data_IF_536812940238
#
_entry.id   IF_536812940238
#
_cell.length_a   1.000
_cell.length_b   1.000
_cell.length_c   1.000
_cell.angle_alpha   90.00
_cell.angle_beta   90.00
_cell.angle_gamma   90.00
#
_symmetry.space_group_name_H-M   'P 1'
#
loop_
_entity.id
_entity.type
_entity.pdbx_description
1 polymer ?
#
# COMPACT_ATOMS: atom_id res chain seq x y z
N UNK A 1 -9.59 -20.42 -12.43
CA UNK A 1 -10.28 -19.82 -11.66
C UNK A 1 -9.87 -17.97 -11.69
N UNK A 2 -10.85 -16.90 -12.34
CA UNK A 2 -10.16 -16.27 -12.75
C UNK A 2 -10.09 -14.96 -11.41
N UNK A 3 -9.06 -14.21 -12.19
CA UNK A 3 -8.59 -13.24 -10.69
C UNK A 3 -9.98 -12.31 -10.64
N UNK A 4 -9.87 -11.63 -9.53
CA UNK A 4 -10.95 -10.77 -9.50
C UNK A 4 -10.28 -9.65 -9.52
N UNK A 5 -11.09 -8.27 -10.64
CA UNK A 5 -10.35 -7.22 -11.47
C UNK A 5 -10.32 -6.30 -10.19
N UNK A 6 -9.28 -5.59 -9.91
CA UNK A 6 -8.66 -4.79 -9.49
C UNK A 6 -7.22 -5.25 -8.62
N UNK A 7 -7.04 -6.37 -8.48
CA UNK A 7 -5.60 -6.56 -7.54
C UNK A 7 -4.49 -6.71 -8.30
N UNK A 8 -4.16 -5.28 -8.55
CA UNK A 8 -2.56 -5.49 -9.51
C UNK A 8 -0.98 -5.74 -8.97
N UNK A 9 -0.98 -6.01 -7.62
CA UNK A 9 0.16 -6.02 -6.98
C UNK A 9 0.26 -7.65 -6.41
N UNK A 10 1.18 -8.34 -6.58
CA UNK A 10 1.11 -9.92 -6.73
C UNK A 10 2.25 -9.88 -5.13
N UNK A 11 1.68 -10.72 -4.34
CA UNK A 11 2.59 -10.58 -2.84
C UNK A 11 2.84 -12.59 -2.71
N UNK A 12 4.20 -12.51 -2.56
CA UNK A 12 4.25 -13.97 -1.61
C UNK A 12 4.45 -13.85 -0.67
N UNK A 13 3.81 -15.06 0.13
CA UNK A 13 4.17 -15.20 1.22
C UNK A 13 4.66 -16.49 1.76
N UNK A 14 5.76 -16.85 2.16
CA UNK A 14 6.76 -17.88 2.43
C UNK A 14 6.94 -18.30 3.84
N UNK A 15 6.13 -19.14 4.59
CA UNK A 15 5.57 -19.51 5.57
C UNK A 15 5.92 -21.06 6.14
N UNK A 16 6.58 -21.68 7.11
CA UNK A 16 6.20 -23.35 6.68
C UNK A 16 5.43 -23.38 7.53
N UNK A 17 5.06 -22.77 8.68
CA UNK A 17 4.00 -23.27 9.71
C UNK A 17 2.68 -22.82 8.48
N UNK A 18 1.46 -24.44 8.26
CA UNK A 18 0.82 -23.64 7.33
C UNK A 18 -1.00 -23.16 8.59
N UNK A 19 -0.44 -22.70 9.14
CA UNK A 19 -2.00 -22.12 10.38
C UNK A 19 -1.32 -20.45 9.95
N UNK A 20 -0.03 -20.36 10.14
CA UNK A 20 0.20 -18.97 10.25
C UNK A 20 -0.02 -18.47 9.05
N UNK A 21 0.87 -19.27 7.81
CA UNK A 21 0.69 -19.18 6.51
C UNK A 21 -0.41 -18.74 6.23
N UNK A 22 -1.67 -19.34 6.62
CA UNK A 22 -3.16 -19.25 6.01
C UNK A 22 -3.61 -18.26 6.73
N UNK A 23 -3.40 -17.61 7.88
CA UNK A 23 -3.42 -16.71 8.43
C UNK A 23 -3.29 -15.17 7.83
N UNK A 24 -2.01 -15.38 7.59
CA UNK A 24 -1.20 -13.93 6.74
C UNK A 24 -1.63 -14.26 5.87
N UNK A 25 -1.72 -15.10 4.53
CA UNK A 25 -2.34 -14.79 3.34
C UNK A 25 -3.79 -14.37 3.58
N UNK A 26 -4.72 -14.67 4.29
CA UNK A 26 -6.22 -14.21 4.46
C UNK A 26 -6.31 -12.94 5.04
N UNK A 27 -5.26 -12.39 5.77
CA UNK A 27 -5.47 -11.06 6.19
C UNK A 27 -4.88 -10.06 5.05
N UNK A 28 -4.11 -10.46 4.14
CA UNK A 28 -3.47 -10.05 2.96
C UNK A 28 -4.35 -10.13 1.45
N UNK A 29 -5.17 -10.57 1.98
CA UNK A 29 -6.06 -10.99 0.96
C UNK A 29 -6.92 -10.13 0.01
N UNK A 30 -7.21 -8.84 1.08
CA UNK A 30 -8.44 -7.71 0.86
C UNK A 30 -7.71 -7.06 -0.06
N UNK A 31 -5.99 -6.80 -0.10
CA UNK A 31 -5.32 -5.46 -0.42
C UNK A 31 -4.39 -6.06 -1.72
N UNK A 32 -3.62 -7.38 -1.78
CA UNK A 32 -3.71 -8.25 -2.99
C UNK A 32 -3.57 -9.46 -3.70
N UNK A 33 -3.16 -9.60 -4.54
CA UNK A 33 -2.85 -10.94 -4.94
C UNK A 33 -1.83 -11.67 -4.13
N UNK A 34 -2.48 -12.91 -3.39
CA UNK A 34 -1.62 -13.64 -2.33
C UNK A 34 -1.60 -14.91 -3.04
N UNK A 35 0.39 -15.23 -3.27
CA UNK A 35 1.24 -16.12 -3.63
C UNK A 35 1.37 -16.64 -2.19
N UNK A 36 1.39 -18.35 -2.06
CA UNK A 36 1.75 -18.87 -1.04
C UNK A 36 2.95 -20.02 -1.29
N UNK A 37 4.02 -19.79 -0.37
CA UNK A 37 5.35 -20.99 -0.74
C UNK A 37 5.21 -21.37 1.15
N UNK A 38 5.58 -22.91 0.86
CA UNK A 38 5.25 -23.36 2.25
C UNK A 38 7.11 -23.41 2.36
N UNK A 39 7.86 -23.26 1.90
CA UNK A 39 9.23 -23.25 2.86
C UNK A 39 10.42 -22.05 1.84
N UNK A 40 11.52 -22.12 1.72
CA UNK A 40 12.35 -21.11 1.19
C UNK A 40 12.85 -21.95 -0.24
N UNK A 41 12.63 -23.09 -0.05
CA UNK A 41 12.82 -23.74 -1.48
C UNK A 41 11.67 -23.26 -2.69
N UNK A 42 10.88 -23.83 -2.21
CA UNK A 42 9.59 -23.25 -3.14
C UNK A 42 8.97 -22.13 -2.85
N UNK A 43 9.52 -21.21 -1.94
CA UNK A 43 9.59 -19.74 -2.35
C UNK A 43 10.71 -19.17 -3.66
N UNK A 44 11.73 -19.78 -3.77
CA UNK A 44 12.62 -19.78 -4.46
C UNK A 44 12.00 -19.69 -5.78
N UNK A 45 11.58 -20.99 -6.35
CA UNK A 45 11.26 -21.77 -7.20
C UNK A 45 10.22 -20.52 -8.11
N UNK A 46 9.36 -20.46 -6.96
CA UNK A 46 8.01 -19.65 -7.68
C UNK A 46 8.65 -18.23 -8.27
N UNK A 47 9.42 -17.59 -7.38
CA UNK A 47 9.86 -16.69 -7.43
C UNK A 47 10.26 -16.18 -8.42
N UNK A 48 11.22 -17.50 -9.01
CA UNK A 48 11.74 -17.48 -10.67
C UNK A 48 11.02 -17.84 -11.86
N UNK A 49 9.76 -18.58 -11.54
CA UNK A 49 9.04 -18.99 -12.40
C UNK A 49 7.71 -17.94 -13.07
N UNK A 50 7.04 -17.13 -11.68
CA UNK A 50 6.65 -16.45 -11.67
C UNK A 50 6.22 -15.19 -10.50
N UNK A 51 7.34 -14.20 -10.90
CA UNK A 51 8.10 -13.06 -10.12
C UNK A 51 6.91 -12.64 -9.51
N UNK A 52 6.70 -12.17 -8.24
CA UNK A 52 6.06 -10.96 -7.33
C UNK A 52 6.25 -9.89 -7.11
N UNK A 53 5.75 -9.35 -7.29
CA UNK A 53 6.11 -7.62 -6.70
C UNK A 53 6.45 -7.38 -5.35
N UNK A 54 5.90 -8.37 -4.44
CA UNK A 54 6.90 -8.08 -2.85
C UNK A 54 7.03 -9.96 -2.31
N UNK A 55 7.67 -9.69 -1.49
CA UNK A 55 7.72 -10.42 -0.55
C UNK A 55 7.92 -10.62 0.79
N UNK A 56 6.80 -11.49 1.76
CA UNK A 56 6.44 -11.73 3.08
C UNK A 56 7.30 -12.64 3.46
N UNK A 57 8.50 -13.05 4.05
CA UNK A 57 9.15 -14.10 4.60
C UNK A 57 9.58 -14.47 6.23
N UNK A 58 9.34 -15.54 6.42
CA UNK A 58 9.64 -15.69 7.59
C UNK A 58 11.01 -16.04 7.62
N UNK A 59 11.98 -15.36 8.78
CA UNK A 59 13.01 -15.70 8.81
C UNK A 59 13.72 -17.10 9.29
N UNK A 60 12.76 -18.33 9.92
CA UNK A 60 13.19 -19.29 10.44
C UNK A 60 12.16 -20.59 9.82
N UNK A 61 12.48 -20.47 8.38
CA UNK A 61 12.39 -21.75 7.49
C UNK A 61 13.37 -22.94 7.88
N UNK A 62 12.78 -24.35 7.39
CA UNK A 62 13.42 -25.05 7.82
C UNK A 62 14.60 -25.38 6.04
N UNK A 63 15.93 -25.78 5.88
CA UNK A 63 16.29 -26.15 4.79
C UNK A 63 17.01 -24.67 4.34
N UNK A 64 16.16 -24.03 3.51
CA UNK A 64 16.55 -22.58 2.65
C UNK A 64 15.94 -22.04 3.96
N UNK A 65 16.83 -21.19 4.78
CA UNK A 65 15.98 -20.02 5.25
C UNK A 65 15.78 -18.57 4.62
N UNK A 66 15.23 -17.56 5.57
CA UNK A 66 14.63 -16.30 4.87
C UNK A 66 16.02 -15.64 4.10
N UNK A 67 16.97 -15.74 5.24
CA UNK A 67 18.39 -14.99 4.94
C UNK A 67 18.81 -15.57 3.58
N UNK A 68 18.56 -16.92 3.79
CA UNK A 68 19.74 -17.34 2.42
C UNK A 68 19.02 -16.97 1.06
N UNK A 69 17.31 -17.16 1.14
CA UNK A 69 16.47 -17.18 0.21
C UNK A 69 17.08 -15.37 -0.38
N UNK A 70 16.75 -15.03 1.11
CA UNK A 70 17.10 -12.74 0.30
C UNK A 70 18.46 -13.27 -0.14
N UNK A 71 19.45 -13.63 0.35
CA UNK A 71 20.79 -13.25 -0.19
C UNK A 71 21.01 -13.93 -1.90
N UNK A 72 20.46 -15.07 -1.58
CA UNK A 72 19.44 -16.00 -3.72
C UNK A 72 19.18 -14.71 -4.34
N UNK A 73 18.28 -14.39 -3.50
CA UNK A 73 17.32 -13.37 -4.88
C UNK A 73 18.17 -12.06 -5.08
N UNK A 74 18.83 -11.09 -4.37
CA UNK A 74 20.05 -9.97 -4.25
C UNK A 74 21.11 -9.98 -5.23
N UNK A 75 21.56 -11.34 -5.68
CA UNK A 75 22.81 -12.08 -6.11
C UNK A 75 22.21 -12.08 -7.39
N UNK A 76 20.73 -12.31 -8.10
CA UNK A 76 20.58 -12.17 -9.32
C UNK A 76 19.62 -10.77 -9.48
N UNK A 77 19.89 -10.61 -10.81
CA UNK A 77 19.60 -9.05 -11.77
C UNK A 77 18.04 -9.40 -11.86
N UNK A 78 17.55 -10.22 -12.19
CA UNK A 78 16.18 -10.26 -12.30
C UNK A 78 15.14 -10.05 -10.88
N UNK A 79 16.01 -10.42 -10.06
CA UNK A 79 14.76 -10.52 -8.61
C UNK A 79 15.64 -9.60 -7.84
N UNK A 80 16.99 -9.19 -7.93
CA UNK A 80 16.86 -8.58 -6.82
C UNK A 80 16.62 -6.71 -6.20
N UNK A 81 15.51 -6.69 -7.25
CA UNK A 81 14.47 -5.52 -7.09
C UNK A 81 13.32 -5.67 -6.67
N UNK A 82 13.51 -6.85 -6.24
CA UNK A 82 11.96 -7.12 -5.20
C UNK A 82 12.02 -6.59 -3.90
N UNK A 83 11.12 -5.99 -3.39
CA UNK A 83 11.00 -5.55 -1.99
C UNK A 83 10.79 -6.95 -1.21
N UNK A 84 11.60 -7.00 0.05
CA UNK A 84 11.19 -8.12 1.16
C UNK A 84 11.43 -7.74 2.00
N UNK A 85 10.41 -8.08 2.92
CA UNK A 85 9.76 -7.98 4.58
C UNK A 85 9.97 -9.55 5.24
N UNK A 86 10.81 -9.25 6.27
CA UNK A 86 10.78 -10.35 7.05
C UNK A 86 10.01 -10.72 8.12
N UNK A 87 9.67 -11.46 8.55
CA UNK A 87 8.75 -11.94 9.47
C UNK A 87 9.97 -12.74 10.45
N UNK A 88 10.63 -12.24 11.66
CA UNK A 88 11.40 -12.88 12.74
C UNK A 88 10.99 -12.27 13.99
N UNK A 89 11.61 -13.31 14.85
CA UNK A 89 11.52 -12.40 16.71
C UNK A 89 12.40 -11.43 16.69
N UNK A 90 11.97 -10.74 17.71
CA UNK A 90 12.81 -9.51 18.08
C UNK A 90 14.17 -9.68 18.23
N UNK A 91 14.42 -10.87 18.77
CA UNK A 91 16.37 -11.21 18.61
C UNK A 91 17.21 -10.60 17.52
N UNK A 92 16.39 -12.18 16.88
CA UNK A 92 16.48 -12.32 15.21
C UNK A 92 16.66 -10.43 14.69
N UNK A 93 15.77 -9.94 14.55
CA UNK A 93 16.15 -8.84 13.85
C UNK A 93 17.02 -7.63 14.27
N UNK A 94 17.34 -7.40 15.42
CA UNK A 94 18.50 -6.90 16.13
C UNK A 94 19.57 -7.15 16.20
N UNK A 95 19.85 -8.92 16.39
CA UNK A 95 20.87 -9.09 16.28
C UNK A 95 21.76 -9.83 15.28
N UNK A 96 20.55 -10.07 14.42
CA UNK A 96 21.01 -10.87 12.94
C UNK A 96 20.36 -10.40 11.33
N UNK A 97 19.45 -9.54 11.96
CA UNK A 97 18.88 -9.04 10.59
C UNK A 97 19.24 -7.54 10.29
N UNK A 98 18.78 -6.77 11.06
CA UNK A 98 19.44 -5.05 10.85
C UNK A 98 20.81 -5.05 10.90
N UNK A 99 21.87 -5.76 11.62
CA UNK A 99 23.30 -5.87 11.18
C UNK A 99 23.86 -5.97 9.94
N UNK A 100 22.75 -7.64 9.19
CA UNK A 100 24.04 -7.91 8.53
C UNK A 100 22.92 -8.20 7.30
N UNK A 101 22.02 -7.69 6.87
CA UNK A 101 20.93 -7.10 5.89
C UNK A 101 20.63 -6.50 5.20
N UNK A 102 21.08 -5.69 4.38
CA UNK A 102 21.28 -4.10 3.47
C UNK A 102 20.00 -4.59 2.75
N UNK A 103 19.30 -3.24 2.43
CA UNK A 103 17.99 -3.46 1.20
C UNK A 103 16.55 -4.50 1.78
N UNK A 104 16.76 -4.97 2.34
CA UNK A 104 15.14 -5.44 3.48
C UNK A 104 14.15 -4.48 2.96
N UNK A 105 13.32 -4.05 3.13
CA UNK A 105 11.98 -3.29 2.48
C UNK A 105 11.85 -3.06 4.36
N UNK A 106 11.73 -4.06 5.22
CA UNK A 106 10.87 -4.05 6.60
C UNK A 106 11.03 -5.14 7.23
N UNK A 107 10.65 -5.32 8.81
CA UNK A 107 11.06 -6.25 9.54
C UNK A 107 10.09 -6.18 10.49
N UNK A 108 8.74 -7.36 10.34
CA UNK A 108 7.87 -7.99 11.36
C UNK A 108 8.14 -8.40 12.66
N UNK A 109 8.24 -7.99 13.49
CA UNK A 109 8.58 -9.06 14.96
C UNK A 109 7.45 -9.78 15.35
N UNK A 110 7.61 -11.03 15.38
CA UNK A 110 6.82 -12.34 15.74
C UNK A 110 7.00 -12.16 17.44
N UNK A 111 5.69 -12.15 18.09
CA UNK A 111 4.59 -12.27 17.82
C UNK A 111 3.82 -11.34 17.18
N UNK A 112 3.13 -11.22 16.31
CA UNK A 112 2.29 -9.79 15.37
C UNK A 112 0.74 -10.02 15.96
N UNK A 113 0.00 -9.12 15.50
CA UNK A 113 -1.16 -9.34 15.65
C UNK A 113 -1.53 -8.58 13.52
N UNK A 114 -2.67 -9.81 13.16
CA UNK A 114 -2.60 -9.92 11.81
C UNK A 114 -3.05 -8.72 11.23
N UNK A 115 -3.58 -7.83 12.42
CA UNK A 115 -4.01 -6.70 11.53
C UNK A 115 -2.59 -5.36 11.31
N UNK A 116 -1.75 -5.71 12.15
CA UNK A 116 -0.39 -4.63 12.04
C UNK A 116 0.51 -5.03 11.10
N UNK A 117 0.70 -6.74 10.92
CA UNK A 117 1.22 -7.36 9.90
C UNK A 117 0.64 -6.48 8.55
N UNK A 118 -0.69 -6.58 7.99
CA UNK A 118 -1.29 -6.37 6.93
C UNK A 118 -0.75 -4.59 6.90
N UNK A 119 -1.56 -4.09 7.91
CA UNK A 119 -0.69 -2.59 7.29
C UNK A 119 0.43 -2.55 7.08
N UNK A 120 1.72 -2.32 7.52
CA UNK A 120 3.22 -2.82 7.33
C UNK A 120 3.20 -3.72 5.90
N UNK A 121 2.53 -4.56 5.85
CA UNK A 121 2.31 -4.86 4.02
C UNK A 121 1.92 -4.21 3.57
N UNK A 122 0.54 -4.01 3.54
CA UNK A 122 -0.32 -2.81 2.65
C UNK A 122 0.32 -1.26 2.32
N UNK A 123 1.33 -0.75 3.21
CA UNK A 123 2.01 0.61 2.88
C UNK A 123 3.03 0.53 1.62
N UNK A 124 3.55 -1.27 1.56
CA UNK A 124 4.40 -1.41 0.42
C UNK A 124 3.83 -1.79 -0.69
N UNK A 125 2.46 -2.63 -0.85
CA UNK A 125 1.71 -2.78 -1.94
C UNK A 125 1.02 -1.67 -2.13
N UNK A 126 0.66 -0.49 -1.53
CA UNK A 126 0.40 0.61 -1.95
C UNK A 126 1.33 1.43 -2.79
N UNK A 127 2.53 1.48 -2.38
CA UNK A 127 3.85 2.23 -2.92
C UNK A 127 3.88 1.42 -4.44
N UNK A 128 3.67 0.00 -4.59
CA UNK A 128 4.07 -0.71 -5.31
C UNK A 128 3.04 -0.64 -6.85
N UNK A 129 1.69 -0.50 -6.17
CA UNK A 129 0.82 -0.32 -6.92
C UNK A 129 1.00 1.50 -7.79
N UNK A 130 0.50 2.26 -6.98
CA UNK A 130 1.37 3.24 -7.65
C UNK A 130 2.25 3.63 -8.80
N UNK A 131 3.14 2.78 -8.61
CA UNK A 131 4.12 2.77 -9.25
C UNK A 131 3.75 2.01 -10.77
N UNK A 132 3.28 0.91 -10.32
CA UNK A 132 2.87 0.27 -11.72
C UNK A 132 1.50 1.35 -12.51
N UNK A 133 0.65 1.76 -11.90
CA UNK A 133 0.26 2.79 -12.54
C UNK A 133 0.83 3.88 -13.29
N UNK A 134 1.59 4.20 -12.88
CA UNK A 134 2.79 5.49 -13.22
C UNK A 134 3.21 4.97 -14.25
N UNK A 135 3.74 3.61 -14.36
CA UNK A 135 4.60 2.93 -15.39
C UNK A 135 3.22 2.99 -16.81
N UNK A 136 2.18 2.72 -16.64
CA UNK A 136 1.43 2.23 -17.41
C UNK A 136 0.56 3.86 -17.88
N UNK A 137 1.38 4.95 -17.50
CA UNK A 137 0.77 6.48 -17.88
C UNK A 137 0.15 6.77 -18.97
N UNK A 138 -0.28 7.09 -19.84
CA UNK A 138 -0.42 7.15 -20.85
C UNK A 138 0.49 9.24 -21.13
N UNK A 139 0.48 9.16 -20.24
CA UNK A 139 1.34 11.01 -20.06
C UNK A 139 2.09 10.70 -19.07
N UNK A 140 3.50 10.97 -19.56
CA UNK A 140 4.85 11.30 -18.00
C UNK A 140 4.29 12.34 -17.31
N UNK A 141 4.28 11.82 -15.86
CA UNK A 141 3.58 12.67 -14.34
C UNK A 141 2.66 12.66 -14.17
N UNK A 142 1.80 11.98 -15.12
CA UNK A 142 0.44 11.58 -14.80
C UNK A 142 -0.19 10.40 -14.20
N UNK A 143 -0.59 9.64 -13.04
CA UNK A 143 -1.62 8.62 -12.86
C UNK A 143 -2.64 8.89 -12.96
N UNK A 144 -3.59 7.61 -13.51
CA UNK A 144 -5.16 7.62 -13.34
C UNK A 144 -4.70 6.17 -13.09
N UNK A 145 -6.65 6.10 -12.38
CA UNK A 145 -6.96 4.81 -11.32
C UNK A 145 -8.59 4.86 -10.99
N UNK A 146 -8.61 4.19 -10.42
CA UNK A 146 -10.20 4.01 -10.20
C UNK A 146 -10.06 4.00 -8.38
N UNK A 147 -11.11 4.55 -7.66
CA UNK A 147 -11.29 4.37 -6.14
C UNK A 147 -11.77 3.01 -5.40
N UNK A 148 -12.09 1.80 -6.50
CA UNK A 148 -12.21 1.10 -6.05
C UNK A 148 -11.17 0.08 -6.09
N UNK A 149 -9.85 0.57 -6.56
CA UNK A 149 -8.81 -0.31 -6.73
C UNK A 149 -8.05 0.41 -5.51
N UNK A 150 -7.90 1.55 -5.68
CA UNK A 150 -6.92 2.45 -4.63
C UNK A 150 -8.01 3.87 -3.65
N UNK A 151 -8.27 3.09 -2.50
CA UNK A 151 -9.28 4.16 -2.09
C UNK A 151 -8.65 5.43 -1.18
N UNK A 152 -9.56 6.62 -1.51
CA UNK A 152 -9.17 7.97 -1.15
C UNK A 152 -8.35 7.75 0.22
N UNK A 153 -8.47 7.53 0.94
CA UNK A 153 -7.56 7.23 2.27
C UNK A 153 -5.94 6.64 2.16
N UNK A 154 -6.01 5.95 0.89
CA UNK A 154 -4.56 5.27 0.30
C UNK A 154 -3.76 6.00 -0.18
N UNK A 155 -4.54 6.60 -0.92
CA UNK A 155 -3.98 7.61 -1.91
C UNK A 155 -3.37 9.24 -0.86
N UNK A 156 -4.65 9.17 0.16
CA UNK A 156 -3.77 10.01 0.64
C UNK A 156 -2.18 10.22 1.47
N UNK A 157 -2.69 8.79 1.95
CA UNK A 157 -1.47 8.05 2.75
C UNK A 157 -0.28 7.91 2.06
N UNK A 158 -0.40 7.65 0.67
CA UNK A 158 0.76 7.51 -0.43
C UNK A 158 1.53 8.88 -0.64
N UNK A 159 0.56 9.52 -0.81
CA UNK A 159 0.90 11.26 -1.29
C UNK A 159 2.01 11.63 -0.34
N UNK A 160 1.63 11.36 0.81
CA UNK A 160 1.61 11.79 2.33
C UNK A 160 3.31 10.98 2.56
N UNK A 161 3.34 9.51 3.04
CA UNK A 161 4.48 9.54 3.22
C UNK A 161 5.79 9.15 2.24
N UNK A 162 5.39 9.40 0.84
CA UNK A 162 5.85 9.88 -0.47
C UNK A 162 6.48 11.19 -0.40
N UNK A 163 5.86 11.86 0.07
CA UNK A 163 6.27 13.62 0.40
C UNK A 163 6.24 13.91 -0.99
N UNK A 164 5.04 13.32 -1.59
CA UNK A 164 4.61 13.82 -3.28
C UNK A 164 4.15 15.53 -3.53
N UNK A 165 4.72 16.39 -4.13
CA UNK A 165 3.80 17.09 -4.83
C UNK A 165 2.91 17.21 -6.37
N UNK A 166 1.94 17.38 -5.76
CA UNK A 166 0.78 17.06 -7.37
C UNK A 166 -0.63 17.78 -7.03
N UNK A 167 -1.30 17.44 -8.17
CA UNK A 167 -2.52 17.47 -8.17
C UNK A 167 -3.18 16.25 -7.88
N UNK A 168 -4.23 15.97 -7.16
CA UNK A 168 -5.17 15.37 -7.43
C UNK A 168 -6.70 15.23 -8.29
N UNK A 169 -6.81 15.20 -8.88
CA UNK A 169 -8.23 15.16 -9.43
C UNK A 169 -8.84 14.05 -8.74
N UNK A 170 -10.24 14.03 -8.71
CA UNK A 170 -11.40 12.75 -8.50
C UNK A 170 -12.37 12.85 -9.42
N UNK A 171 -13.20 12.46 -9.67
CA UNK A 171 -14.50 12.60 -10.38
C UNK A 171 -15.52 10.87 -10.07
N UNK A 172 -16.61 11.57 -9.51
CA UNK A 172 -17.54 10.06 -9.23
C UNK A 172 -18.80 11.29 -9.89
N UNK A 173 -19.32 10.20 -11.25
CA UNK A 173 -20.25 10.79 -12.01
C UNK A 173 -20.21 12.08 -12.36
N UNK A 174 -20.91 13.11 -11.65
CA UNK A 174 -20.95 14.81 -12.31
C UNK A 174 -20.31 15.51 -11.35
N UNK A 175 -19.74 14.99 -10.23
CA UNK A 175 -19.29 15.33 -8.88
C UNK A 175 -17.88 15.01 -9.29
N UNK A 176 -16.93 16.33 -8.27
CA UNK A 176 -15.61 16.53 -9.31
C UNK A 176 -14.89 17.29 -7.80
N UNK A 177 -14.03 16.85 -7.55
CA UNK A 177 -12.94 17.04 -6.58
C UNK A 177 -11.55 17.49 -6.91
N UNK A 178 -10.99 18.80 -6.25
CA UNK A 178 -9.43 18.78 -6.94
C UNK A 178 -8.81 19.11 -5.64
N UNK A 179 -7.78 18.37 -5.61
CA UNK A 179 -6.83 18.17 -4.36
C UNK A 179 -5.30 19.17 -4.56
N UNK A 180 -4.45 19.63 -3.86
CA UNK A 180 -3.23 20.00 -4.49
C UNK A 180 -2.66 19.56 -3.18
N UNK A 181 -1.69 18.92 -3.59
CA UNK A 181 -0.53 18.99 -2.26
C UNK A 181 0.81 19.35 -2.76
N UNK A 182 1.66 19.83 -1.64
CA UNK A 182 3.40 20.33 -1.37
C UNK A 182 3.98 19.18 -0.36
N UNK A 183 4.81 18.54 -0.99
CA UNK A 183 5.72 17.89 0.38
C UNK A 183 4.35 16.73 1.15
N UNK A 184 3.46 16.60 0.50
CA UNK A 184 2.91 15.07 0.94
C UNK A 184 2.00 15.96 1.80
N UNK A 185 1.61 17.13 1.97
CA UNK A 185 0.54 18.41 2.25
C UNK A 185 -0.16 18.81 1.76
N UNK A 186 -2.00 18.10 1.57
CA UNK A 186 -2.80 18.75 1.56
C UNK A 186 -2.52 20.19 1.47
N UNK A 187 -2.65 21.46 0.83
CA UNK A 187 -2.81 22.81 0.97
C UNK A 187 -3.99 22.77 0.82
N UNK A 188 -4.73 22.70 -0.41
CA UNK A 188 -5.84 23.30 -1.40
C UNK A 188 -6.96 22.43 -1.52
N UNK A 189 -8.47 22.56 -1.06
CA UNK A 189 -8.87 21.25 -1.57
C UNK A 189 -10.15 22.32 -1.79
N UNK A 190 -11.12 21.69 -3.52
CA UNK A 190 -12.15 22.14 -4.11
C UNK A 190 -13.23 20.72 -4.39
N UNK A 191 -13.95 21.23 -3.84
CA UNK A 191 -15.30 20.02 -4.50
C UNK A 191 -16.85 20.42 -4.05
N UNK A 192 -17.21 21.10 -5.72
CA UNK A 192 -18.17 22.20 -5.89
C UNK A 192 -18.17 23.38 -4.70
N UNK A 193 -19.12 23.41 -4.32
CA UNK A 193 -19.43 24.77 -3.33
C UNK A 193 -18.62 24.80 -2.12
N UNK A 194 -17.62 23.43 -1.99
CA UNK A 194 -16.90 23.46 -0.53
C UNK A 194 -15.60 23.42 -1.13
N UNK A 195 -14.49 23.50 0.21
CA UNK A 195 -13.56 23.92 0.04
C UNK A 195 -12.38 23.71 1.30
N UNK A 196 -11.25 23.43 1.26
CA UNK A 196 -10.47 22.99 2.31
C UNK A 196 -10.59 21.83 3.05
N UNK A 197 -10.89 21.82 4.21
CA UNK A 197 -10.97 20.22 5.47
C UNK A 197 -12.15 19.90 4.86
N UNK A 198 -13.15 20.62 4.82
CA UNK A 198 -14.52 19.94 4.32
C UNK A 198 -14.69 19.02 3.22
N UNK A 199 -13.99 19.83 2.07
CA UNK A 199 -14.20 18.91 0.43
C UNK A 199 -13.47 17.89 0.94
N UNK A 200 -11.71 17.94 1.39
CA UNK A 200 -11.19 16.49 1.80
C UNK A 200 -11.87 15.66 2.52
N UNK A 201 -12.92 15.86 3.37
CA UNK A 201 -13.34 14.86 4.29
C UNK A 201 -14.56 14.52 3.30
N UNK A 202 -15.66 15.07 2.64
CA UNK A 202 -16.47 14.79 2.10
C UNK A 202 -15.55 14.03 0.50
N UNK A 203 -14.72 14.24 0.19
CA UNK A 203 -14.27 13.12 -1.07
C UNK A 203 -13.95 11.68 -0.31
N UNK A 204 -13.40 12.00 0.78
CA UNK A 204 -13.03 10.57 1.51
C UNK A 204 -13.85 9.57 1.50
N UNK A 205 -14.69 10.15 1.53
CA UNK A 205 -16.20 8.84 1.78
C UNK A 205 -16.29 8.72 0.50
N UNK A 206 -16.01 8.68 -0.57
CA UNK A 206 -16.49 8.41 -1.67
C UNK A 206 -15.72 7.00 -2.16
N UNK A 207 -16.50 5.50 -2.34
CA UNK A 207 -16.06 4.41 -2.26
C UNK A 207 -15.67 4.03 -3.99
N UNK A 208 -16.23 4.47 -5.12
CA UNK A 208 -15.93 4.78 -6.47
C UNK A 208 -16.30 5.79 -7.38
N UNK A 209 -15.17 5.75 -8.28
CA UNK A 209 -14.99 7.02 -9.09
C UNK A 209 -13.70 7.24 -9.76
N UNK A 210 -13.51 7.76 -10.35
CA UNK A 210 -11.89 7.73 -11.75
C UNK A 210 -11.10 8.88 -10.66
N UNK A 211 -9.55 8.78 -10.50
CA UNK A 211 -8.80 9.79 -10.05
C UNK A 211 -7.67 10.09 -11.11
N UNK A 212 -7.11 11.13 -11.18
CA UNK A 212 -5.63 11.56 -11.67
C UNK A 212 -4.72 12.16 -10.92
N UNK A 213 -3.63 12.08 -10.88
CA UNK A 213 -2.43 12.75 -10.09
C UNK A 213 -1.63 12.78 -11.15
N UNK A 214 -1.61 14.09 -10.93
CA UNK A 214 -0.83 14.99 -12.13
C UNK A 214 0.33 15.85 -11.13
N UNK A 215 1.59 15.11 -11.35
CA UNK A 215 2.86 15.51 -10.80
C UNK A 215 3.39 16.93 -11.53
N UNK A 216 2.90 17.31 -12.99
CA UNK A 216 4.02 18.42 -13.36
C UNK A 216 2.85 19.80 -12.96
N UNK A 217 1.79 19.36 -12.21
CA UNK A 217 0.79 20.42 -12.00
C UNK A 217 0.82 20.96 -10.15
N UNK A 218 1.58 20.27 -9.88
CA UNK A 218 2.24 20.38 -8.44
C UNK A 218 1.83 21.89 -7.82
N UNK A 219 2.73 22.60 -8.71
CA UNK A 219 1.69 24.46 -8.44
C UNK A 219 0.95 25.10 -9.27
N UNK A 220 -0.15 24.19 -9.72
CA UNK A 220 -1.36 24.97 -10.11
C UNK A 220 -2.41 26.03 -9.03
N UNK A 221 -2.01 25.45 -7.72
CA UNK A 221 -2.40 26.27 -6.70
C UNK A 221 -1.47 26.79 -5.80
N UNK A 222 -1.36 28.10 -5.28
CA UNK A 222 -0.45 28.77 -4.42
C UNK A 222 -1.69 29.15 -3.02
N UNK A 223 -2.93 28.24 -3.40
CA UNK A 223 -3.78 28.42 -2.07
C UNK A 223 -3.43 27.59 -0.73
N UNK A 224 -3.96 28.23 0.11
CA UNK A 224 -3.93 27.25 1.26
C UNK A 224 -4.94 27.37 1.97
N UNK A 225 -6.49 26.24 1.88
CA UNK A 225 -7.39 26.34 2.46
C UNK A 225 -7.59 25.37 3.50
N UNK A 226 -6.78 24.35 3.57
CA UNK A 226 -6.85 23.71 4.43
C UNK A 226 -6.58 24.17 5.95
N UNK A 227 -7.05 23.62 6.92
CA UNK A 227 -6.77 23.69 8.48
C UNK A 227 -5.32 22.83 9.19
N UNK A 228 -5.67 21.64 8.75
CA UNK A 228 -5.38 20.06 9.22
C UNK A 228 -4.17 20.62 8.03
N UNK A 229 -3.15 19.23 8.77
CA UNK A 229 -2.13 18.70 7.98
C UNK A 229 -3.02 16.99 7.35
N UNK A 230 -2.46 16.54 6.94
CA UNK A 230 -2.32 15.48 5.79
C UNK A 230 -3.01 14.27 6.50
N UNK A 231 -1.98 14.18 7.89
CA UNK A 231 -2.21 13.32 9.10
C UNK A 231 -3.73 13.60 9.80
N UNK A 232 -3.81 14.54 10.14
CA UNK A 232 -4.93 15.39 10.80
C UNK A 232 -6.38 14.84 10.04
N UNK A 233 -6.45 15.17 8.61
CA UNK A 233 -7.51 14.95 7.39
C UNK A 233 -7.56 13.86 7.87
N UNK A 234 -6.54 12.63 7.76
CA UNK A 234 -6.63 11.34 7.68
C UNK A 234 -6.98 10.60 8.65
N UNK A 235 -7.04 11.02 10.41
CA UNK A 235 -7.31 10.58 11.25
C UNK A 235 -8.95 10.69 10.85
N UNK A 236 -9.32 11.83 10.79
CA UNK A 236 -10.98 12.70 10.88
C UNK A 236 -11.69 11.62 9.84
N UNK A 237 -10.58 11.54 9.01
CA UNK A 237 -11.33 10.50 7.58
C UNK A 237 -11.83 9.31 7.87
N UNK A 238 -11.02 8.84 9.00
CA UNK A 238 -11.09 7.34 9.84
C UNK A 238 -12.07 7.06 10.87
N UNK A 239 -12.23 7.98 11.07
CA UNK A 239 -13.75 8.63 12.30
C UNK A 239 -14.63 8.84 11.73
N UNK A 240 -15.05 9.19 10.75
CA UNK A 240 -15.98 9.67 9.76
C UNK A 240 -16.50 8.44 9.15
N UNK A 241 -15.42 7.73 9.00
CA UNK A 241 -15.73 6.04 7.78
C UNK A 241 -16.50 5.26 8.88
N UNK A 242 -15.86 4.85 10.26
CA UNK A 242 -16.20 4.40 10.99
C UNK A 242 -17.27 4.35 12.23
N UNK A 243 -17.79 5.74 11.94
CA UNK A 243 -19.24 6.22 12.41
C UNK A 243 -20.40 5.40 11.35
N UNK A 244 -19.98 6.00 9.97
CA UNK A 244 -20.94 6.01 8.82
C UNK A 244 -21.19 4.43 8.91
N UNK A 245 -20.14 3.31 9.25
CA UNK A 245 -20.20 1.77 9.40
C UNK A 245 -21.18 1.50 10.20
N UNK A 246 -21.22 2.30 11.71
CA UNK A 246 -21.79 1.60 12.36
C UNK A 246 -23.07 2.29 12.33
N UNK A 247 -23.51 3.40 11.77
CA UNK A 247 -24.64 3.43 11.41
C UNK A 247 -25.61 2.41 10.30
N UNK A 248 -25.21 1.96 9.59
CA UNK A 248 -25.12 0.77 8.96
C UNK A 248 -25.54 -0.82 8.85
N UNK A 249 -24.75 -0.77 10.40
CA UNK A 249 -25.39 -2.12 10.97
C UNK A 249 -26.11 -2.22 12.26
N UNK A 250 -26.42 -1.00 12.85
CA UNK A 250 -27.90 -0.21 13.65
C UNK A 250 -28.90 -0.60 13.29
N UNK A 251 -29.82 -0.96 11.68
CA UNK A 251 -30.91 -0.85 11.16
C UNK A 251 -30.85 -2.26 10.98
N UNK A 252 -30.70 -3.07 10.79
CA UNK A 252 -30.75 -4.65 10.71
C UNK A 252 -31.20 -5.28 11.93
#
# INVERSE_FOLDING_TARGET
MSAAPGKSVKLLVAEDNPMVRDLVAKGLEPFCEVMIADDGADALLKVIDEPPDVILCDYNMPGLNGRQLFEKLRSREATRHIPFLFMASRTDIEERLRPLIEGAEDFIAKPFLIKDLARSAKKVVDRLHLEKLQKQASRPGVIQGRLEEMSMIDLLQSLEMGQKSCRLLVQKGTDRAELFFAAGQCRDAKMNDLSGDDAVLKVVLWTEGEFEIDFNAANASTATTTTRNTTGLLMEAMRLLDEANRDTVGTG
#
